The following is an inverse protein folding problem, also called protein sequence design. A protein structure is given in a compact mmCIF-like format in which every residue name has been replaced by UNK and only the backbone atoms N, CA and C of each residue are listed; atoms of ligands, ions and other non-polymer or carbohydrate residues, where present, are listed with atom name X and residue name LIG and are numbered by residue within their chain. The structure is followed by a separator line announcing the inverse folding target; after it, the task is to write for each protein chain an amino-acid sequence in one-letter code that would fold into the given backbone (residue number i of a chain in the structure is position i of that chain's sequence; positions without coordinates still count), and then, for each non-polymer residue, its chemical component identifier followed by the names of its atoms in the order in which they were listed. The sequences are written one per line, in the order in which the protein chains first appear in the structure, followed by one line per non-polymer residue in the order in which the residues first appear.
data_IF_989660747619
#
_entry.id   IF_989660747619
#
_cell.length_a   1.000
_cell.length_b   1.000
_cell.length_c   1.000
_cell.angle_alpha   90.00
_cell.angle_beta   90.00
_cell.angle_gamma   90.00
#
_symmetry.space_group_name_H-M   'P 1'
#
loop_
_entity.id
_entity.type
_entity.pdbx_description
1 polymer ?
#
# COMPACT_ATOMS: atom_id res chain seq x y z
N UNK A 1 0.18 -50.46 -33.09
CA UNK A 1 0.74 -50.03 -31.49
C UNK A 1 1.17 -48.59 -32.14
N UNK A 2 0.80 -47.87 -33.07
CA UNK A 2 1.30 -46.22 -32.92
C UNK A 2 -0.27 -45.16 -33.05
N UNK A 3 -1.32 -46.06 -32.70
CA UNK A 3 -2.17 -45.44 -32.18
C UNK A 3 -2.59 -45.12 -30.44
N UNK A 4 -1.73 -45.80 -29.81
CA UNK A 4 -1.71 -45.64 -28.42
C UNK A 4 -1.18 -44.72 -28.11
N UNK A 5 -0.21 -43.79 -28.80
CA UNK A 5 1.13 -43.08 -28.33
C UNK A 5 0.38 -41.43 -28.23
N UNK A 6 -0.72 -41.37 -29.22
CA UNK A 6 -1.34 -39.85 -29.53
C UNK A 6 -2.27 -39.97 -28.34
N UNK A 7 -2.60 -40.36 -27.60
CA UNK A 7 -3.95 -40.23 -26.64
C UNK A 7 -3.10 -40.01 -25.03
N UNK A 8 -1.83 -40.37 -25.11
CA UNK A 8 -0.82 -39.48 -23.60
C UNK A 8 -0.67 -38.38 -23.67
N UNK A 9 -0.62 -37.67 -24.63
CA UNK A 9 -0.42 -36.07 -24.59
C UNK A 9 -1.83 -34.89 -24.91
N UNK A 10 -2.99 -35.40 -24.69
CA UNK A 10 -4.14 -34.65 -24.29
C UNK A 10 -4.66 -34.04 -23.02
N UNK A 11 -4.29 -34.72 -22.44
CA UNK A 11 -4.81 -34.93 -20.65
C UNK A 11 -3.65 -33.92 -19.89
N UNK A 12 -2.96 -33.23 -20.21
CA UNK A 12 -2.37 -32.24 -19.37
C UNK A 12 -2.65 -30.93 -19.84
N UNK A 13 -3.96 -30.61 -20.54
CA UNK A 13 -3.99 -29.04 -20.64
C UNK A 13 -5.76 -28.51 -20.28
N UNK A 14 -6.42 -30.04 -19.72
CA UNK A 14 -7.78 -29.93 -18.91
C UNK A 14 -7.69 -29.16 -17.11
N UNK A 15 -6.60 -28.92 -16.68
CA UNK A 15 -6.39 -28.15 -15.19
C UNK A 15 -6.05 -26.67 -15.12
N UNK A 16 -6.48 -25.75 -15.79
CA UNK A 16 -5.72 -24.21 -15.54
C UNK A 16 -6.85 -23.60 -15.40
N UNK A 17 -8.04 -23.63 -15.31
CA UNK A 17 -8.76 -22.49 -15.13
C UNK A 17 -9.45 -22.27 -13.65
N UNK A 18 -8.42 -22.07 -12.80
CA UNK A 18 -8.85 -21.90 -11.29
C UNK A 18 -9.36 -20.21 -11.30
N UNK A 19 -10.49 -19.76 -11.05
CA UNK A 19 -10.66 -18.34 -11.03
C UNK A 19 -9.46 -17.47 -9.97
N UNK A 20 -8.63 -16.83 -10.18
CA UNK A 20 -8.06 -16.12 -9.21
C UNK A 20 -8.44 -14.94 -8.97
N UNK A 21 -8.14 -15.04 -7.24
CA UNK A 21 -9.41 -13.81 -6.48
C UNK A 21 -8.49 -12.72 -7.22
N UNK A 22 -9.27 -11.33 -7.64
CA UNK A 22 -9.03 -10.41 -8.54
C UNK A 22 -8.93 -9.35 -7.33
N UNK A 23 -8.99 -9.36 -5.47
CA UNK A 23 -8.63 -8.52 -4.45
C UNK A 23 -7.43 -7.77 -4.61
N UNK A 24 -7.15 -6.77 -4.56
CA UNK A 24 -6.53 -5.13 -4.51
C UNK A 24 -6.15 -5.11 -5.77
N UNK A 25 -7.26 -3.93 -6.21
CA UNK A 25 -7.34 -2.93 -7.03
C UNK A 25 -8.00 -2.31 -5.65
N UNK A 26 -7.05 -2.01 -4.53
CA UNK A 26 -7.57 -1.45 -3.31
C UNK A 26 -6.94 0.26 -3.87
N UNK A 27 -7.75 0.85 -4.58
CA UNK A 27 -7.63 2.19 -4.78
C UNK A 27 -7.00 2.83 -3.85
N UNK A 28 -5.94 3.45 -4.30
CA UNK A 28 -4.94 3.96 -3.11
C UNK A 28 -5.61 5.35 -2.60
N UNK A 29 -6.35 4.77 -0.98
CA UNK A 29 -7.00 6.03 -0.47
C UNK A 29 -5.60 6.84 -0.39
N UNK A 30 -5.63 7.70 -0.58
CA UNK A 30 -4.96 8.89 -0.71
C UNK A 30 -5.00 9.24 0.81
N UNK A 31 -4.40 8.57 1.78
CA UNK A 31 -4.57 9.72 3.13
C UNK A 31 -3.57 10.49 2.77
N UNK A 32 -4.21 11.85 2.49
CA UNK A 32 -3.55 13.02 3.09
C UNK A 32 -2.54 12.51 4.65
N UNK A 33 -1.72 11.87 4.45
CA UNK A 33 -0.67 11.78 5.51
C UNK A 33 -0.40 12.97 5.74
N UNK A 34 -0.75 13.45 6.21
CA UNK A 34 -0.31 14.38 7.42
C UNK A 34 0.86 13.56 8.53
N UNK A 35 1.75 13.84 7.50
CA UNK A 35 3.00 13.28 7.72
C UNK A 35 3.61 14.12 9.45
N UNK A 36 3.05 13.96 10.40
CA UNK A 36 3.33 14.05 11.65
C UNK A 36 4.42 14.05 12.17
N UNK A 37 5.39 15.05 11.97
CA UNK A 37 6.82 14.40 12.28
C UNK A 37 6.95 14.47 13.46
N UNK A 38 7.20 13.27 13.97
CA UNK A 38 7.22 12.56 15.70
C UNK A 38 7.93 13.04 16.48
N UNK A 39 7.77 14.23 16.54
CA UNK A 39 8.14 15.09 17.60
C UNK A 39 7.30 15.70 19.05
N UNK A 40 5.81 15.24 18.26
CA UNK A 40 5.00 15.94 19.26
C UNK A 40 5.26 17.37 19.56
N UNK A 41 4.26 17.90 19.99
CA UNK A 41 3.84 19.50 19.98
C UNK A 41 4.76 20.44 20.68
N UNK A 42 5.54 21.18 20.76
CA UNK A 42 6.59 22.24 21.41
C UNK A 42 4.94 22.57 22.99
N UNK A 43 5.94 22.14 24.01
CA UNK A 43 5.23 22.42 25.54
C UNK A 43 5.04 24.00 25.48
N UNK A 44 5.33 24.46 24.77
CA UNK A 44 5.32 26.04 24.82
C UNK A 44 4.08 26.24 23.71
N UNK A 45 3.17 25.64 22.93
CA UNK A 45 2.34 25.87 21.72
C UNK A 45 1.22 26.79 22.63
N UNK A 46 0.56 27.91 21.88
CA UNK A 46 -0.85 28.14 22.55
C UNK A 46 -1.91 27.80 22.50
N UNK A 47 -3.04 27.45 23.55
CA UNK A 47 -3.99 26.43 23.89
C UNK A 47 -4.80 26.44 22.40
N UNK A 48 -5.06 24.90 21.90
CA UNK A 48 -5.56 24.96 20.42
C UNK A 48 -4.75 24.63 19.15
N UNK A 49 -3.49 25.12 19.64
CA UNK A 49 -2.78 24.62 18.32
C UNK A 49 -1.11 23.76 19.04
N UNK A 50 -1.21 22.91 17.70
CA UNK A 50 0.26 22.60 17.97
C UNK A 50 1.32 22.98 17.33
N UNK A 51 2.33 23.68 17.78
CA UNK A 51 3.57 24.32 17.09
C UNK A 51 5.07 23.10 17.11
N UNK A 52 5.61 23.26 15.72
CA UNK A 52 6.44 22.64 15.84
C UNK A 52 7.92 23.33 15.14
N UNK A 53 9.23 23.02 15.77
CA UNK A 53 10.33 23.79 14.83
C UNK A 53 10.85 22.30 13.69
N UNK A 54 10.95 23.19 12.62
CA UNK A 54 11.43 22.40 11.38
C UNK A 54 12.82 23.12 11.54
N UNK A 55 13.69 21.74 12.09
CA UNK A 55 15.17 22.37 11.89
C UNK A 55 15.91 22.74 10.87
N UNK A 56 15.38 22.15 10.24
CA UNK A 56 15.87 22.19 8.27
C UNK A 56 15.85 23.40 7.80
N UNK A 57 14.14 23.83 8.01
CA UNK A 57 13.85 25.35 7.13
C UNK A 57 14.22 26.53 8.31
N UNK A 58 14.69 26.43 9.94
CA UNK A 58 14.90 27.06 11.02
C UNK A 58 13.93 27.87 11.02
N UNK A 59 12.90 27.50 11.09
CA UNK A 59 11.07 28.13 11.38
C UNK A 59 10.22 27.47 12.38
N UNK A 60 9.62 28.09 13.16
CA UNK A 60 8.34 27.46 14.03
C UNK A 60 7.54 27.47 13.05
N UNK A 61 6.62 26.50 12.63
CA UNK A 61 5.35 26.47 12.41
C UNK A 61 4.24 25.69 12.91
N UNK A 62 2.95 26.17 13.09
CA UNK A 62 1.92 25.76 14.23
C UNK A 62 0.68 25.16 13.07
N UNK A 63 -0.03 24.22 13.69
CA UNK A 63 -1.25 23.77 13.36
C UNK A 63 -2.77 24.16 14.29
#
# INVERSE_FOLDING_TARGET
MKMMMVLGIGALLAMGTAPVPKYAAQGSIAFDQAVEHGGGCRKSSPPGQCCHMDNKAGSVHCH
#
